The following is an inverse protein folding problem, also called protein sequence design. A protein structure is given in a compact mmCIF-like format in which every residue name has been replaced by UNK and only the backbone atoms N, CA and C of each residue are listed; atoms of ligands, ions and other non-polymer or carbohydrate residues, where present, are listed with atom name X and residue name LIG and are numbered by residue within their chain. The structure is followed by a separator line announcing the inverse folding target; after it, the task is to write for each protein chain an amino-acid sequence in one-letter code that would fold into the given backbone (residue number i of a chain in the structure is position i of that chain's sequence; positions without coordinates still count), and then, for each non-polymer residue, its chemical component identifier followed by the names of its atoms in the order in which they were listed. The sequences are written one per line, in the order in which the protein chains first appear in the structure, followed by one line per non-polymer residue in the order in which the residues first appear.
data_IF_120394118224
#
_entry.id   IF_120394118224
#
_cell.length_a   1.000
_cell.length_b   1.000
_cell.length_c   1.000
_cell.angle_alpha   90.00
_cell.angle_beta   90.00
_cell.angle_gamma   90.00
#
_symmetry.space_group_name_H-M   'P 1'
#
loop_
_entity.id
_entity.type
_entity.pdbx_description
1 polymer ?
#
# COMPACT_ATOMS: atom_id res chain seq x y z
N UNK A 1 20.58 33.53 -28.91
CA UNK A 1 19.30 33.20 -29.08
C UNK A 1 19.01 32.69 -27.43
N UNK A 2 17.97 33.70 -26.79
CA UNK A 2 17.55 33.84 -25.48
C UNK A 2 16.32 32.70 -25.58
N UNK A 3 16.88 31.55 -25.51
CA UNK A 3 15.80 30.52 -24.57
C UNK A 3 15.05 30.75 -23.52
N UNK A 4 13.62 31.16 -23.34
CA UNK A 4 13.34 30.85 -21.88
C UNK A 4 13.50 29.78 -21.41
N UNK A 5 14.31 29.20 -19.93
CA UNK A 5 14.99 28.31 -19.71
C UNK A 5 13.64 27.29 -19.56
N UNK A 6 12.62 27.75 -19.20
CA UNK A 6 11.42 27.18 -18.99
C UNK A 6 10.79 26.34 -19.86
N UNK A 7 10.66 26.63 -21.21
CA UNK A 7 10.55 26.35 -22.32
C UNK A 7 11.77 25.12 -22.87
N UNK A 8 13.13 25.63 -22.31
CA UNK A 8 14.11 24.44 -22.35
C UNK A 8 13.79 23.09 -21.66
N UNK A 9 13.55 22.99 -20.04
CA UNK A 9 13.69 22.03 -19.39
C UNK A 9 11.80 21.56 -19.51
N UNK A 10 11.22 22.10 -20.76
CA UNK A 10 9.76 21.27 -20.61
C UNK A 10 9.83 20.41 -22.16
N UNK A 11 10.91 20.39 -22.69
CA UNK A 11 10.98 19.24 -23.85
C UNK A 11 12.45 19.37 -24.84
N UNK A 12 12.93 20.78 -25.00
CA UNK A 12 13.64 20.66 -25.44
C UNK A 12 15.21 20.61 -25.51
N UNK A 13 15.25 19.96 -24.07
CA UNK A 13 16.58 19.61 -23.13
C UNK A 13 16.25 18.38 -23.50
N UNK A 14 15.40 17.39 -23.69
CA UNK A 14 15.11 15.83 -24.02
C UNK A 14 15.14 15.80 -25.48
N UNK A 15 15.16 16.36 -26.42
CA UNK A 15 14.96 16.32 -27.66
C UNK A 15 16.68 16.50 -28.06
N UNK A 16 17.20 17.49 -27.99
CA UNK A 16 18.54 17.71 -27.59
C UNK A 16 19.75 17.10 -26.81
N UNK A 17 19.44 16.32 -25.97
CA UNK A 17 20.38 15.75 -25.16
C UNK A 17 20.03 14.00 -26.70
N UNK A 18 18.92 13.55 -26.67
CA UNK A 18 18.81 12.27 -27.07
C UNK A 18 19.50 12.39 -28.52
N UNK A 19 19.29 13.62 -29.30
CA UNK A 19 19.98 13.87 -30.89
C UNK A 19 21.50 14.01 -31.05
N UNK A 20 21.93 14.42 -29.84
CA UNK A 20 23.61 15.02 -29.65
C UNK A 20 24.09 13.92 -28.26
N UNK A 21 23.93 13.04 -27.38
CA UNK A 21 24.36 12.89 -26.67
C UNK A 21 25.47 13.42 -25.98
N UNK A 22 25.20 14.80 -25.65
CA UNK A 22 26.07 15.70 -25.57
C UNK A 22 25.71 16.07 -24.07
N UNK A 23 26.71 15.45 -23.02
CA UNK A 23 27.06 15.68 -21.63
C UNK A 23 26.66 16.71 -20.73
N UNK A 24 27.04 17.60 -21.42
CA UNK A 24 27.27 19.37 -20.62
C UNK A 24 26.19 19.94 -20.91
N UNK A 25 24.57 19.50 -20.96
CA UNK A 25 23.42 20.64 -21.69
C UNK A 25 23.21 21.19 -20.39
N UNK A 26 22.94 20.72 -19.08
CA UNK A 26 22.86 21.20 -18.20
C UNK A 26 23.48 22.48 -17.41
N UNK A 27 24.43 22.64 -18.25
CA UNK A 27 25.38 23.91 -17.95
C UNK A 27 24.09 24.99 -18.31
N UNK A 28 23.35 24.86 -19.32
CA UNK A 28 22.57 26.41 -19.21
C UNK A 28 21.26 26.42 -18.46
N UNK A 29 21.04 25.41 -17.44
CA UNK A 29 20.23 25.56 -16.23
C UNK A 29 21.02 26.14 -15.41
N UNK A 30 22.35 25.21 -14.77
CA UNK A 30 22.96 26.03 -13.83
C UNK A 30 22.73 27.11 -13.48
N UNK A 31 23.48 28.24 -14.39
CA UNK A 31 23.81 29.70 -14.10
C UNK A 31 22.10 30.36 -13.53
N UNK A 32 21.11 29.41 -14.01
CA UNK A 32 19.84 30.07 -14.62
C UNK A 32 18.87 29.57 -13.00
N UNK A 33 19.04 28.70 -12.60
CA UNK A 33 18.37 27.83 -11.46
C UNK A 33 17.79 28.75 -10.49
N UNK A 34 18.61 29.40 -10.17
CA UNK A 34 17.37 30.50 -8.78
C UNK A 34 16.33 31.23 -9.47
N UNK A 35 16.86 32.10 -10.53
CA UNK A 35 15.21 32.28 -11.51
C UNK A 35 14.59 31.35 -11.81
N UNK A 36 14.85 30.17 -12.63
CA UNK A 36 13.89 28.80 -12.50
C UNK A 36 13.23 28.61 -11.69
N UNK A 37 13.94 28.71 -10.30
CA UNK A 37 13.43 27.69 -9.11
C UNK A 37 12.13 29.16 -8.32
N UNK A 38 12.14 29.92 -8.34
CA UNK A 38 10.95 31.79 -8.17
C UNK A 38 10.25 31.31 -9.36
N UNK A 39 10.18 30.48 -10.24
CA UNK A 39 8.84 30.98 -11.35
C UNK A 39 8.28 29.62 -11.57
N UNK A 40 9.13 28.38 -11.28
CA UNK A 40 8.20 27.52 -11.35
C UNK A 40 6.77 27.28 -10.59
N UNK A 41 5.82 26.55 -11.09
CA UNK A 41 5.08 25.76 -10.77
C UNK A 41 4.75 24.74 -10.64
N UNK A 42 3.50 23.75 -9.93
CA UNK A 42 3.17 22.63 -10.30
C UNK A 42 2.74 22.31 -11.34
N UNK A 43 2.56 22.75 -12.06
CA UNK A 43 1.81 22.21 -13.53
C UNK A 43 2.79 22.31 -14.50
N UNK A 44 4.13 23.31 -14.07
CA UNK A 44 5.24 23.17 -15.09
C UNK A 44 6.14 22.18 -14.82
N UNK A 45 5.99 21.25 -13.32
CA UNK A 45 6.80 20.32 -13.36
C UNK A 45 6.42 18.87 -13.94
N UNK A 46 4.80 19.10 -14.15
CA UNK A 46 4.45 17.61 -15.25
C UNK A 46 4.75 18.05 -16.15
N UNK A 47 4.87 19.40 -16.60
CA UNK A 47 5.44 18.96 -18.54
C UNK A 47 7.24 19.42 -18.31
N UNK A 48 7.64 19.00 -16.92
CA UNK A 48 9.21 18.75 -17.31
C UNK A 48 9.33 17.40 -18.16
N UNK A 49 10.86 17.49 -19.01
CA UNK A 49 11.47 16.72 -19.88
C UNK A 49 11.62 15.45 -18.37
N UNK A 50 11.36 13.94 -18.09
CA UNK A 50 11.94 13.20 -17.77
C UNK A 50 13.54 12.84 -17.69
N UNK A 51 13.78 13.13 -18.85
CA UNK A 51 15.30 12.83 -19.45
C UNK A 51 15.88 14.51 -18.12
N UNK A 52 15.74 15.08 -18.66
CA UNK A 52 15.55 16.57 -18.12
C UNK A 52 15.75 16.56 -16.19
N UNK A 53 14.96 15.67 -15.56
CA UNK A 53 14.44 15.65 -14.53
C UNK A 53 15.20 14.49 -14.28
N UNK A 54 15.76 13.53 -14.65
CA UNK A 54 16.79 12.62 -14.41
C UNK A 54 18.14 12.88 -14.24
N UNK A 55 18.65 13.74 -15.13
CA UNK A 55 20.36 14.71 -15.18
C UNK A 55 20.00 15.10 -13.77
N UNK A 56 19.01 15.91 -13.52
CA UNK A 56 19.21 16.75 -12.38
C UNK A 56 19.22 16.35 -11.04
N UNK A 57 18.66 15.15 -10.55
CA UNK A 57 18.63 14.86 -9.66
C UNK A 57 19.97 13.83 -10.00
N UNK A 58 20.78 13.43 -10.89
CA UNK A 58 21.95 13.19 -10.72
C UNK A 58 23.04 13.89 -10.65
N UNK A 59 23.12 15.09 -11.03
CA UNK A 59 24.05 15.87 -10.99
C UNK A 59 24.66 16.27 -9.75
N UNK A 60 24.02 15.31 -8.68
CA UNK A 60 25.14 16.40 -6.87
C UNK A 60 24.53 17.47 -6.75
N UNK A 61 25.45 18.16 -6.12
CA UNK A 61 24.86 18.93 -5.21
C UNK A 61 24.47 20.85 -5.51
N UNK A 62 25.18 20.34 -7.49
CA UNK A 62 25.17 21.71 -8.24
C UNK A 62 23.91 22.42 -8.78
N UNK A 63 22.67 21.46 -8.25
CA UNK A 63 21.63 22.17 -8.12
C UNK A 63 20.42 21.98 -7.03
N UNK A 64 21.05 22.26 -6.55
CA UNK A 64 20.25 21.74 -4.77
C UNK A 64 19.03 22.84 -4.90
N UNK A 65 19.35 23.98 -5.34
CA UNK A 65 18.27 25.77 -5.45
C UNK A 65 17.06 24.74 -5.95
N UNK A 66 17.43 24.24 -7.12
CA UNK A 66 16.07 23.68 -8.17
C UNK A 66 15.64 22.51 -7.67
N UNK A 67 16.38 21.41 -7.16
CA UNK A 67 15.83 20.20 -6.29
C UNK A 67 15.35 20.76 -4.84
N UNK A 68 15.48 21.36 -3.88
CA UNK A 68 14.61 22.22 -2.68
C UNK A 68 13.43 22.46 -3.27
N UNK A 69 13.25 23.44 -4.69
CA UNK A 69 11.88 23.74 -4.91
C UNK A 69 10.87 22.38 -5.63
N UNK A 70 11.67 22.15 -6.69
CA UNK A 70 10.46 20.51 -7.16
C UNK A 70 10.27 19.73 -6.11
N UNK A 71 11.22 19.57 -5.10
CA UNK A 71 11.14 18.41 -3.97
C UNK A 71 9.42 19.12 -3.28
N UNK A 72 9.51 20.39 -3.28
CA UNK A 72 8.77 21.17 -2.18
C UNK A 72 7.25 21.00 -2.85
N UNK A 73 7.68 21.35 -4.34
CA UNK A 73 6.25 21.16 -5.26
C UNK A 73 5.33 19.70 -5.43
N UNK A 74 6.40 18.44 -5.38
CA UNK A 74 6.20 17.75 -5.25
C UNK A 74 5.60 17.01 -3.83
N UNK A 75 6.05 17.76 -2.66
CA UNK A 75 5.52 17.74 -1.53
C UNK A 75 3.84 18.55 -1.32
N UNK A 76 3.41 18.93 -2.21
CA UNK A 76 1.90 19.86 -2.60
C UNK A 76 1.08 18.57 -2.82
N UNK A 77 1.55 17.69 -2.77
CA UNK A 77 0.48 16.14 -2.87
C UNK A 77 -0.42 15.63 -1.89
N UNK A 78 0.63 16.29 -0.63
CA UNK A 78 0.15 16.12 0.36
C UNK A 78 -0.92 17.22 1.34
N UNK A 79 -0.61 18.16 0.83
CA UNK A 79 -0.87 19.84 1.01
C UNK A 79 -2.75 19.72 1.57
N UNK A 80 -3.59 18.85 0.87
CA UNK A 80 -4.75 18.55 1.16
C UNK A 80 -5.55 17.33 0.93
N UNK A 81 -6.64 17.23 1.41
CA UNK A 81 -7.48 15.63 1.47
C UNK A 81 -7.14 15.81 0.25
N UNK A 82 -8.57 16.35 -0.57
CA UNK A 82 -8.84 16.75 -1.90
C UNK A 82 -8.08 15.83 -2.76
N UNK A 83 -6.28 17.38 -2.59
CA UNK A 83 -5.15 16.74 -3.24
C UNK A 83 -4.83 15.44 -3.16
N UNK A 84 -4.69 14.72 -2.06
CA UNK A 84 -3.98 13.54 -1.58
C UNK A 84 -5.06 12.04 -2.62
N UNK A 85 -6.13 12.58 -2.12
CA UNK A 85 -7.18 11.70 -2.25
C UNK A 85 -7.29 11.65 -4.08
N UNK A 86 -7.36 12.66 -4.47
CA UNK A 86 -7.06 12.38 -6.47
C UNK A 86 -5.29 11.59 -6.59
N UNK A 87 -4.94 11.74 -5.93
CA UNK A 87 -3.45 11.55 -6.24
C UNK A 87 -3.46 9.53 -5.87
N UNK A 88 -3.73 9.20 -5.24
CA UNK A 88 -4.21 7.56 -4.80
C UNK A 88 -4.45 7.54 -5.98
N UNK A 89 -5.30 7.95 -7.07
CA UNK A 89 -5.84 7.05 -8.46
C UNK A 89 -5.17 7.51 -9.79
N UNK A 90 -4.84 9.28 -9.87
CA UNK A 90 -4.04 9.85 -10.69
C UNK A 90 -2.67 10.93 -9.83
N UNK A 91 -1.80 10.29 -9.88
CA UNK A 91 -0.37 10.70 -9.38
C UNK A 91 0.58 10.91 -10.95
N UNK A 92 0.90 12.43 -10.92
CA UNK A 92 1.75 12.73 -12.18
C UNK A 92 2.94 12.26 -12.37
N UNK A 93 3.81 11.60 -13.71
CA UNK A 93 4.52 11.02 -13.24
C UNK A 93 5.86 11.45 -12.66
N UNK A 94 5.85 12.86 -13.08
CA UNK A 94 7.44 13.37 -12.99
C UNK A 94 7.00 13.60 -11.24
N UNK A 95 5.95 13.87 -10.67
CA UNK A 95 6.10 14.16 -9.14
C UNK A 95 6.20 12.66 -8.31
N UNK A 96 5.88 11.85 -9.09
CA UNK A 96 6.67 10.19 -8.42
C UNK A 96 7.37 10.42 -8.62
N UNK A 97 7.93 10.39 -9.78
CA UNK A 97 9.77 10.50 -9.76
C UNK A 97 10.60 11.29 -8.86
N UNK A 98 9.82 12.85 -8.47
CA UNK A 98 10.57 13.31 -7.54
C UNK A 98 9.97 12.49 -6.07
N UNK A 99 9.36 12.48 -5.50
CA UNK A 99 9.09 11.56 -4.51
C UNK A 99 10.12 10.56 -4.20
N UNK A 100 10.37 9.44 -5.25
CA UNK A 100 11.03 8.39 -5.05
C UNK A 100 12.51 8.71 -4.82
N UNK A 101 12.75 10.19 -5.58
CA UNK A 101 14.01 10.45 -5.04
C UNK A 101 14.33 11.12 -3.97
N UNK A 102 13.40 11.35 -3.49
CA UNK A 102 13.41 11.76 -1.87
C UNK A 102 13.63 11.15 -0.97
N UNK A 103 12.84 9.54 -1.01
CA UNK A 103 12.85 8.74 -0.47
C UNK A 103 14.04 7.85 -0.35
N UNK A 104 14.81 7.76 -1.53
CA UNK A 104 15.85 7.26 -1.78
C UNK A 104 17.38 8.37 -1.20
N UNK A 105 16.83 9.81 -0.60
CA UNK A 105 17.31 10.41 -0.03
C UNK A 105 17.30 10.31 1.09
N UNK A 106 16.66 9.44 1.98
CA UNK A 106 16.21 9.48 3.07
C UNK A 106 15.07 11.10 3.72
N UNK A 107 14.93 11.53 2.57
CA UNK A 107 13.70 12.84 2.86
C UNK A 107 12.53 12.20 2.88
N UNK A 108 11.76 11.91 3.99
CA UNK A 108 10.59 11.41 4.33
C UNK A 108 9.89 12.84 4.35
N UNK A 109 8.67 12.48 4.13
CA UNK A 109 7.10 13.92 4.41
C UNK A 109 6.56 13.71 5.63
N UNK A 110 6.12 14.52 5.92
CA UNK A 110 5.31 14.80 7.57
C UNK A 110 4.49 15.81 6.71
N UNK A 111 3.32 15.25 7.52
CA UNK A 111 1.91 16.00 7.18
C UNK A 111 1.44 16.84 8.32
N UNK A 112 1.02 18.00 8.12
CA UNK A 112 0.62 19.10 8.83
C UNK A 112 -1.13 18.66 9.19
N UNK A 113 -1.37 17.68 8.63
CA UNK A 113 -3.19 17.21 8.45
C UNK A 113 -3.09 15.90 9.31
N UNK A 114 -4.32 15.78 9.30
CA UNK A 114 -4.16 14.24 9.78
C UNK A 114 -4.01 13.46 8.43
N UNK A 115 -3.38 12.34 8.93
CA UNK A 115 -2.81 11.67 8.07
C UNK A 115 -3.80 9.60 8.25
N UNK A 116 -5.16 10.55 9.17
CA UNK A 116 -6.14 9.39 9.29
C UNK A 116 -7.16 9.34 7.85
N UNK A 117 -6.62 10.32 6.45
CA UNK A 117 -7.08 10.24 5.11
C UNK A 117 -7.41 9.08 4.42
N UNK A 118 -5.95 8.31 5.08
CA UNK A 118 -5.90 7.07 4.14
C UNK A 118 -7.14 5.84 4.54
N UNK A 119 -6.88 6.02 6.30
CA UNK A 119 -8.19 4.83 6.43
C UNK A 119 -9.35 5.32 6.25
N UNK A 120 -9.88 6.61 6.30
CA UNK A 120 -11.08 7.21 6.29
C UNK A 120 -11.79 6.89 4.71
N UNK A 121 -10.65 7.32 4.08
CA UNK A 121 -10.31 6.69 2.56
C UNK A 121 -11.03 5.30 2.10
N UNK A 122 -10.44 4.49 2.79
CA UNK A 122 -11.03 3.17 2.55
C UNK A 122 -12.68 2.58 3.20
N UNK A 123 -12.70 3.36 3.99
CA UNK A 123 -14.22 3.74 4.52
C UNK A 123 -15.47 3.96 3.86
N UNK A 124 -14.95 4.89 2.98
CA UNK A 124 -15.86 5.65 2.15
C UNK A 124 -15.73 5.46 0.72
N UNK A 125 -14.82 5.01 -0.05
CA UNK A 125 -15.00 5.11 -1.59
C UNK A 125 -15.37 4.15 -1.86
N UNK A 126 -15.94 4.38 -2.92
CA UNK A 126 -16.84 3.68 -3.79
C UNK A 126 -15.74 2.09 -4.49
N UNK A 127 -16.41 0.48 -4.73
CA UNK A 127 -15.78 -0.27 -5.08
C UNK A 127 -14.86 -0.43 -5.93
N UNK A 128 -15.30 0.37 -6.80
CA UNK A 128 -14.75 0.22 -8.52
C UNK A 128 -13.25 1.84 -8.09
N UNK A 129 -13.78 2.53 -7.08
CA UNK A 129 -12.52 3.84 -6.87
C UNK A 129 -11.67 2.88 -6.19
N UNK A 130 -11.96 1.90 -5.28
CA UNK A 130 -11.25 1.30 -4.45
C UNK A 130 -10.14 0.54 -4.85
N UNK A 131 -10.58 -0.44 -6.28
CA UNK A 131 -9.69 -1.11 -7.01
C UNK A 131 -8.46 -0.22 -7.43
N UNK A 132 -8.60 1.04 -7.89
CA UNK A 132 -7.94 1.50 -9.13
C UNK A 132 -7.12 2.72 -8.33
N UNK A 133 -6.93 2.48 -7.00
CA UNK A 133 -5.78 3.44 -6.34
C UNK A 133 -4.83 2.89 -5.90
N UNK A 134 -3.76 2.85 -7.19
CA UNK A 134 -2.51 2.12 -7.24
C UNK A 134 -1.54 3.10 -6.42
N UNK A 135 -1.76 4.26 -6.22
CA UNK A 135 -0.78 5.44 -5.34
C UNK A 135 -0.84 5.05 -4.19
N UNK A 136 -1.88 4.84 -3.77
CA UNK A 136 -2.03 4.80 -2.19
C UNK A 136 -1.06 4.51 -1.00
N UNK A 137 -0.43 3.59 -1.72
CA UNK A 137 0.81 2.49 -0.46
C UNK A 137 2.21 3.51 -0.89
N UNK A 138 2.14 3.70 -2.23
CA UNK A 138 3.59 4.31 -2.49
C UNK A 138 3.64 5.83 -1.70
N UNK A 139 2.31 6.65 -1.81
CA UNK A 139 2.43 7.95 -1.09
C UNK A 139 2.31 7.81 0.49
N UNK A 140 1.90 6.67 0.93
CA UNK A 140 1.66 6.07 2.57
C UNK A 140 3.55 5.88 2.47
N UNK A 141 4.05 4.98 1.91
CA UNK A 141 5.94 4.68 1.82
C UNK A 141 6.23 6.16 1.99
N UNK A 142 5.58 7.41 2.00
CA UNK A 142 6.65 8.90 1.55
C UNK A 142 6.71 9.52 2.79
N UNK A 143 5.72 8.97 3.77
CA UNK A 143 5.53 9.58 4.98
C UNK A 143 6.64 9.09 5.90
N UNK A 144 7.11 10.20 6.79
CA UNK A 144 7.89 9.51 8.24
C UNK A 144 7.49 8.15 8.54
N UNK A 145 8.54 7.59 9.12
CA UNK A 145 8.02 6.67 10.24
C UNK A 145 6.29 6.58 11.09
N UNK A 146 7.02 7.64 11.83
CA UNK A 146 5.62 7.69 12.85
C UNK A 146 4.28 7.40 12.13
N UNK A 147 4.22 8.53 11.33
CA UNK A 147 2.88 8.28 10.67
C UNK A 147 2.71 7.31 9.77
N UNK A 148 3.90 6.39 9.31
CA UNK A 148 3.21 5.65 8.59
C UNK A 148 2.67 4.22 9.42
N UNK A 149 3.60 4.12 10.96
CA UNK A 149 2.90 3.51 11.88
C UNK A 149 1.73 3.44 11.82
N UNK A 150 1.03 5.14 12.59
CA UNK A 150 -0.70 5.78 12.74
C UNK A 150 -1.37 5.14 11.68
N UNK A 151 -1.42 5.47 10.32
CA UNK A 151 -1.44 5.10 9.16
C UNK A 151 -2.10 3.30 9.59
N UNK A 152 -1.34 2.62 9.39
CA UNK A 152 -1.02 1.25 9.45
C UNK A 152 -2.05 0.78 10.92
N UNK A 153 -2.23 1.40 12.03
CA UNK A 153 -2.68 1.30 13.45
C UNK A 153 -4.21 1.56 12.69
N UNK A 154 -4.61 2.41 12.03
CA UNK A 154 -5.72 2.44 11.60
C UNK A 154 -6.50 2.09 10.91
N UNK A 155 -5.42 1.39 9.97
CA UNK A 155 -5.43 0.72 8.70
C UNK A 155 -6.30 -1.04 9.05
N UNK A 156 -5.76 -1.67 10.24
CA UNK A 156 -6.05 -2.53 11.26
C UNK A 156 -6.72 -1.96 11.81
N UNK A 157 -7.39 -1.19 12.13
CA UNK A 157 -8.72 -0.83 12.97
C UNK A 157 -9.97 -1.25 12.00
N UNK A 158 -9.91 -0.53 10.88
CA UNK A 158 -10.41 -0.43 8.94
C UNK A 158 -10.90 -1.81 9.03
N UNK A 159 -10.17 -2.79 9.50
CA UNK A 159 -10.49 -4.24 9.02
C UNK A 159 -11.14 -4.86 10.12
N UNK A 160 -10.99 -4.53 11.15
CA UNK A 160 -12.23 -5.02 12.51
C UNK A 160 -13.32 -4.19 12.73
N UNK A 161 -13.71 -3.01 11.73
CA UNK A 161 -14.84 -2.34 11.67
C UNK A 161 -16.28 -3.58 11.10
N UNK A 162 -17.10 -3.53 11.92
CA UNK A 162 -18.35 -4.20 11.72
C UNK A 162 -18.84 -3.78 9.82
N UNK A 163 -19.01 -2.43 9.74
CA UNK A 163 -19.59 -1.73 8.76
C UNK A 163 -18.93 -1.84 7.29
N UNK A 164 -17.53 -2.02 7.32
CA UNK A 164 -16.65 -2.11 6.64
C UNK A 164 -17.33 -3.00 5.12
N UNK A 165 -17.13 -2.45 3.94
CA UNK A 165 -17.45 -3.59 2.66
C UNK A 165 -16.19 -4.81 3.17
N UNK A 166 -16.57 -5.28 2.59
CA UNK A 166 -15.38 -6.76 2.55
C UNK A 166 -14.13 -6.55 1.27
N UNK A 167 -14.96 -5.92 -0.16
CA UNK A 167 -13.94 -5.03 -0.99
C UNK A 167 -13.16 -3.99 -0.43
N UNK A 168 -13.77 -3.07 0.21
CA UNK A 168 -12.41 -2.22 1.04
C UNK A 168 -11.34 -3.13 1.79
N UNK A 169 -11.88 -4.20 2.35
CA UNK A 169 -10.97 -5.04 3.80
C UNK A 169 -10.00 -5.64 2.43
N UNK A 170 -10.20 -6.12 1.52
CA UNK A 170 -9.67 -6.73 0.72
C UNK A 170 -8.67 -5.80 -0.21
N UNK A 171 -9.43 -4.78 -0.58
CA UNK A 171 -8.29 -3.43 -1.01
C UNK A 171 -7.07 -3.28 0.06
N UNK A 172 -7.65 -2.60 1.58
CA UNK A 172 -5.98 -2.91 2.09
C UNK A 172 -5.40 -4.01 2.19
N UNK A 173 -6.08 -5.64 2.73
CA UNK A 173 -5.09 -6.15 2.56
C UNK A 173 -4.03 -6.22 0.84
N UNK A 174 -4.83 -6.06 -0.62
CA UNK A 174 -4.20 -6.39 -0.89
C UNK A 174 -2.85 -5.15 -1.13
N UNK A 175 -3.01 -3.71 -0.90
CA UNK A 175 -2.22 -2.87 -1.17
C UNK A 175 -1.22 -2.97 0.29
N UNK A 176 -1.07 -3.23 1.09
CA UNK A 176 -0.28 -3.38 2.30
C UNK A 176 -0.14 -4.47 3.46
N UNK A 177 -0.52 -5.78 2.47
CA UNK A 177 -0.22 -6.81 2.89
C UNK A 177 1.59 -7.71 3.55
N UNK A 178 2.02 -6.62 3.06
CA UNK A 178 3.81 -6.84 3.63
C UNK A 178 3.72 -6.20 4.83
N UNK A 179 3.34 -5.07 4.93
CA UNK A 179 3.04 -3.95 6.25
C UNK A 179 2.25 -4.48 7.08
N UNK A 180 0.88 -4.78 7.05
CA UNK A 180 0.13 -5.19 7.55
C UNK A 180 -0.18 -6.97 8.03
N UNK A 181 0.09 -6.38 9.52
CA UNK A 181 -0.32 -8.30 10.56
C UNK A 181 -1.63 -7.98 11.37
N UNK A 182 -2.55 -9.03 11.19
CA UNK A 182 -3.43 -9.53 11.88
C UNK A 182 -3.34 -9.38 13.26
N UNK A 183 -3.56 -8.49 13.71
CA UNK A 183 -3.52 -8.42 15.44
C UNK A 183 -4.98 -9.08 16.06
N UNK A 184 -4.65 -9.58 16.59
CA UNK A 184 -5.91 -10.30 17.40
C UNK A 184 -6.30 -9.14 18.05
N UNK A 185 -7.65 -8.32 18.20
CA UNK A 185 -8.08 -7.84 19.32
C UNK A 185 -8.74 -8.88 20.80
N UNK A 186 -8.39 -8.29 21.63
CA UNK A 186 -8.98 -8.94 22.85
C UNK A 186 -10.22 -9.35 23.64
N UNK A 187 -10.86 -8.20 22.95
CA UNK A 187 -12.19 -8.75 22.84
C UNK A 187 -12.43 -9.20 21.26
N UNK A 188 -13.98 -10.11 21.89
CA UNK A 188 -14.20 -11.51 20.75
C UNK A 188 -15.24 -10.30 19.76
N UNK A 189 -15.57 -9.43 19.92
CA UNK A 189 -16.87 -8.96 19.07
C UNK A 189 -16.46 -8.50 17.72
N UNK A 190 -15.20 -8.63 16.96
CA UNK A 190 -14.40 -8.09 16.05
C UNK A 190 -14.22 -9.37 15.10
N UNK A 191 -13.96 -10.59 15.24
CA UNK A 191 -13.22 -11.68 14.71
C UNK A 191 -14.54 -12.03 13.48
N UNK A 192 -15.78 -11.43 13.36
CA UNK A 192 -16.96 -11.37 11.97
C UNK A 192 -16.11 -11.31 11.22
N UNK A 193 -15.90 -10.11 11.28
CA UNK A 193 -14.88 -9.35 9.89
C UNK A 193 -14.04 -10.23 8.94
N UNK A 194 -13.03 -10.51 9.92
CA UNK A 194 -12.12 -11.12 9.32
C UNK A 194 -12.62 -12.54 8.98
N UNK A 195 -13.25 -13.15 9.88
CA UNK A 195 -13.79 -14.80 9.27
C UNK A 195 -14.62 -14.84 7.66
N UNK A 196 -15.04 -13.59 7.22
CA UNK A 196 -15.83 -13.24 6.21
C UNK A 196 -14.32 -13.24 5.27
N UNK A 197 -12.83 -13.37 5.37
CA UNK A 197 -12.64 -13.02 4.41
C UNK A 197 -11.91 -14.55 3.61
N UNK A 198 -11.79 -15.28 4.63
CA UNK A 198 -11.80 -16.82 4.40
C UNK A 198 -12.49 -17.22 3.24
N UNK A 199 -13.63 -16.74 3.10
CA UNK A 199 -14.76 -17.34 2.54
C UNK A 199 -14.29 -16.50 0.97
N UNK A 200 -14.07 -15.09 1.16
CA UNK A 200 -13.28 -14.38 -0.56
C UNK A 200 -12.25 -14.47 -0.97
N UNK A 201 -11.19 -15.60 -0.05
CA UNK A 201 -10.20 -15.81 -0.31
C UNK A 201 -9.93 -16.59 -1.33
N UNK A 202 -11.00 -17.83 -1.72
CA UNK A 202 -10.98 -18.89 -2.75
C UNK A 202 -10.35 -18.69 -3.95
N UNK A 203 -10.97 -17.49 -4.36
CA UNK A 203 -10.81 -16.99 -5.64
C UNK A 203 -9.38 -15.72 -5.59
N UNK A 204 -8.67 -15.44 -4.67
CA UNK A 204 -8.11 -14.43 -4.87
C UNK A 204 -6.83 -14.93 -3.97
N UNK A 205 -5.30 -14.65 -4.55
CA UNK A 205 -4.47 -15.78 -4.18
C UNK A 205 -3.94 -14.91 -3.10
N UNK A 206 -3.55 -13.30 -3.32
CA UNK A 206 -3.28 -12.57 -2.57
C UNK A 206 -3.72 -12.65 -0.90
N UNK A 207 -5.10 -12.66 -1.27
CA UNK A 207 -5.69 -12.63 0.75
C UNK A 207 -5.49 -14.15 1.19
N UNK A 208 -5.53 -15.13 0.09
CA UNK A 208 -5.23 -16.51 0.85
C UNK A 208 -3.71 -16.60 1.33
N UNK A 209 -3.14 -15.81 0.77
CA UNK A 209 -1.50 -16.59 1.20
C UNK A 209 -1.36 -14.84 2.60
N UNK A 210 -1.98 -14.29 2.54
CA UNK A 210 -2.19 -13.48 3.39
C UNK A 210 -2.83 -13.42 4.56
N UNK A 211 -3.69 -14.16 4.77
CA UNK A 211 -4.54 -14.85 6.06
C UNK A 211 -3.94 -16.04 6.15
N UNK A 212 -3.11 -16.84 5.38
CA UNK A 212 -2.27 -18.02 5.90
C UNK A 212 -1.08 -17.75 6.80
N UNK A 213 -0.55 -16.50 6.43
CA UNK A 213 0.27 -16.19 7.40
C UNK A 213 0.34 -15.41 8.44
N UNK A 214 -1.08 -15.44 8.91
CA UNK A 214 -1.51 -14.63 10.48
C UNK A 214 -1.68 -15.68 11.15
N UNK A 215 -1.34 -15.77 12.55
CA UNK A 215 -2.04 -16.37 13.48
C UNK A 215 -2.95 -16.04 14.20
N UNK A 216 -4.03 -17.06 14.41
CA UNK A 216 -5.34 -17.33 14.76
C UNK A 216 -5.87 -17.93 15.90
N UNK A 217 -6.56 -17.41 16.92
CA UNK A 217 -6.50 -18.36 17.78
C UNK A 217 -8.54 -19.03 17.61
N UNK A 218 -8.54 -19.19 17.20
CA UNK A 218 -9.80 -19.91 16.50
C UNK A 218 -10.39 -20.76 17.73
N UNK A 219 -9.94 -21.27 18.56
CA UNK A 219 -10.52 -21.69 19.55
C UNK A 219 -11.54 -20.71 20.70
N UNK A 220 -11.30 -19.26 20.67
CA UNK A 220 -11.83 -18.23 21.04
C UNK A 220 -12.95 -17.50 20.22
N UNK A 221 -12.48 -17.60 19.36
CA UNK A 221 -13.80 -17.37 18.32
C UNK A 221 -15.01 -17.66 18.63
N UNK A 222 -16.32 -16.73 18.07
CA UNK A 222 -17.31 -17.66 18.17
C UNK A 222 -17.94 -18.50 17.24
N UNK A 223 -18.63 -19.54 17.93
CA UNK A 223 -18.90 -20.70 16.88
C UNK A 223 -19.25 -20.81 15.93
N UNK A 224 -20.15 -19.54 15.15
CA UNK A 224 -20.39 -19.50 13.90
C UNK A 224 -19.00 -18.86 12.86
N UNK A 225 -18.30 -18.28 13.31
CA UNK A 225 -17.16 -17.23 12.46
C UNK A 225 -16.08 -18.68 12.90
N UNK A 226 -15.90 -19.33 13.97
CA UNK A 226 -14.66 -20.22 13.63
C UNK A 226 -14.77 -21.31 12.71
N UNK A 227 -16.40 -21.84 12.57
CA UNK A 227 -17.05 -22.86 11.91
C UNK A 227 -17.02 -21.98 10.25
N UNK A 228 -17.39 -21.31 10.30
CA UNK A 228 -17.13 -20.59 8.81
C UNK A 228 -15.82 -20.57 8.27
N UNK A 229 -14.64 -20.10 8.79
CA UNK A 229 -12.92 -20.03 8.90
C UNK A 229 -12.55 -21.40 8.43
N UNK A 230 -12.70 -22.33 9.39
CA UNK A 230 -12.54 -23.88 9.46
C UNK A 230 -12.82 -24.47 8.66
N UNK A 231 -14.16 -24.20 7.82
CA UNK A 231 -14.60 -25.32 6.83
C UNK A 231 -14.07 -24.43 5.57
N UNK A 232 -13.64 -23.26 5.41
CA UNK A 232 -13.17 -22.48 4.05
C UNK A 232 -11.66 -23.43 4.13
N UNK A 233 -11.11 -23.45 5.29
CA UNK A 233 -9.34 -23.75 5.47
C UNK A 233 -9.59 -25.54 5.22
N UNK A 234 -10.46 -26.11 5.55
CA UNK A 234 -10.32 -27.58 5.40
C UNK A 234 -10.82 -27.93 3.86
N UNK A 235 -11.50 -27.28 3.37
CA UNK A 235 -12.36 -27.64 2.12
C UNK A 235 -11.28 -27.37 0.81
N UNK A 236 -10.06 -26.46 0.90
CA UNK A 236 -9.23 -25.52 0.49
C UNK A 236 -7.79 -25.89 1.31
N UNK A 237 -7.39 -26.56 1.66
CA UNK A 237 -6.49 -27.04 2.20
C UNK A 237 -5.30 -26.64 1.46
N UNK A 238 -4.98 -26.94 0.40
CA UNK A 238 -3.90 -26.61 -0.50
C UNK A 238 -3.71 -24.76 -0.33
N UNK A 239 -4.26 -24.25 -0.25
CA UNK A 239 -4.12 -22.53 -0.43
C UNK A 239 -4.23 -22.14 1.38
N UNK A 240 -4.02 -22.87 2.21
CA UNK A 240 -3.90 -22.90 3.64
C UNK A 240 -2.69 -23.74 4.24
N UNK A 241 -1.62 -23.76 3.56
CA UNK A 241 -0.70 -24.83 4.34
C UNK A 241 0.05 -24.30 5.47
N UNK A 242 0.30 -23.10 5.68
CA UNK A 242 0.77 -22.45 7.11
C UNK A 242 -0.02 -22.93 8.04
N UNK A 243 -1.68 -22.20 7.99
CA UNK A 243 -2.27 -22.55 9.27
C UNK A 243 -3.08 -24.06 9.66
N UNK A 244 -2.67 -24.93 8.27
CA UNK A 244 -2.92 -26.45 8.47
C UNK A 244 -1.82 -27.43 9.58
N UNK A 245 -0.67 -26.41 9.43
CA UNK A 245 0.36 -27.02 9.45
C UNK A 245 0.76 -26.03 11.16
N UNK A 246 0.19 -25.06 11.16
CA UNK A 246 0.82 -24.62 12.26
C UNK A 246 -0.49 -25.09 13.42
N UNK A 247 -1.72 -24.58 12.92
CA UNK A 247 -2.89 -24.20 14.57
C UNK A 247 -3.20 -26.15 14.76
N UNK A 248 -3.00 -25.88 16.03
CA UNK A 248 -3.56 -27.44 16.75
C UNK A 248 -5.07 -27.76 16.45
N UNK A 249 -6.10 -26.63 16.32
CA UNK A 249 -7.41 -26.59 16.55
C UNK A 249 -7.78 -26.75 15.06
N UNK A 250 -7.03 -26.28 14.01
CA UNK A 250 -7.49 -26.94 12.77
C UNK A 250 -6.85 -28.78 12.56
N UNK A 251 -5.69 -29.26 12.93
CA UNK A 251 -5.55 -30.14 12.86
C UNK A 251 -6.18 -31.03 13.28
N UNK A 252 -6.54 -30.98 14.53
CA UNK A 252 -7.65 -31.82 15.55
C UNK A 252 -9.20 -32.32 14.46
N UNK A 253 -9.64 -31.42 13.58
CA UNK A 253 -10.65 -31.10 13.24
C UNK A 253 -10.25 -31.77 11.88
N UNK A 254 -9.18 -31.66 11.09
CA UNK A 254 -8.24 -32.87 9.75
C UNK A 254 -8.42 -33.83 9.98
N UNK A 255 -7.57 -34.49 11.48
CA UNK A 255 -8.02 -35.80 11.88
C UNK A 255 -9.42 -36.09 11.52
N UNK A 256 -9.52 -37.96 10.91
CA UNK A 256 -10.45 -38.81 10.43
C UNK A 256 -11.46 -38.50 12.20
N UNK A 257 -12.25 -38.22 12.04
CA UNK A 257 -13.04 -38.85 13.60
C UNK A 257 -12.53 -40.35 14.08
N UNK A 258 -11.77 -40.64 14.85
CA UNK A 258 -11.24 -41.86 15.28
C UNK A 258 -12.90 -42.87 15.46
N UNK A 259 -12.69 -43.65 14.79
CA UNK A 259 -13.88 -44.68 14.57
C UNK A 259 -14.30 -45.27 15.92
N UNK A 260 -15.74 -45.01 16.40
CA UNK A 260 -15.85 -45.32 17.52
C UNK A 260 -15.55 -47.33 17.51
N UNK A 261 -14.87 -47.13 18.23
CA UNK A 261 -14.41 -48.97 18.96
C UNK A 261 -15.47 -49.17 19.90
N UNK A 262 -16.66 -49.65 18.78
CA UNK A 262 -17.66 -50.29 20.07
C UNK A 262 -17.42 -51.60 20.23
N UNK A 263 -16.78 -52.15 21.45
CA UNK A 263 -16.66 -52.89 22.14
C UNK A 263 -17.69 -53.62 22.04
N UNK A 264 -18.05 -54.26 21.38
CA UNK A 264 -18.89 -55.73 21.15
C UNK A 264 -18.37 -56.52 22.59
N UNK A 265 -18.51 -56.47 23.76
CA UNK A 265 -18.17 -57.51 24.46
C UNK A 265 -19.38 -58.58 24.51
N UNK A 266 -19.28 -59.38 23.45
CA UNK A 266 -20.17 -60.41 22.96
C UNK A 266 -19.68 -61.40 24.04
N UNK A 267 -20.34 -61.52 24.79
CA UNK A 267 -20.84 -62.60 26.59
C UNK A 267 -21.83 -63.22 25.93
N UNK A 268 -21.98 -64.23 25.24
CA UNK A 268 -22.53 -65.33 25.03
C UNK A 268 -22.26 -66.26 26.97
N UNK A 269 -23.49 -66.53 27.10
CA UNK A 269 -23.09 -67.45 28.48
C UNK A 269 -23.07 -69.12 28.30
N UNK A 270 -22.21 -69.81 29.14
CA UNK A 270 -21.72 -71.18 28.91
C UNK A 270 -21.53 -71.80 30.32
#
# INVERSE_FOLDING_TARGET
MNIPVLSFVKGQYDVIKEATNATSLLIFVRERQKALSEKIIESDVNAMGPVFLHDVYQSGEQFDILKKKLNALACGVFSSSERLIECFTVLPVNMRFILEQMQLQGQHIRMEGSVGIFASWFRDAEPDVVTNAENIHFLWSCLDDTQRETVLDELHDVLLERHIRIDSRIAIITRFHNELSFIEPEKAVERRAIAALFSASVDNVLLSQWLDRQTFSFSSWSPEDARTATSCIMNNSEIFPLICRNSQYIKNRMLPEKADVTEDSDTFPD
#
